data_IF_255579120743
#
_entry.id   IF_255579120743
#
_cell.length_a   1.000
_cell.length_b   1.000
_cell.length_c   1.000
_cell.angle_alpha   90.00
_cell.angle_beta   90.00
_cell.angle_gamma   90.00
#
_symmetry.space_group_name_H-M   'P 1'
#
loop_
_entity.id
_entity.type
_entity.pdbx_description
1 polymer ?
#
# COMPACT_ATOMS: atom_id res chain seq x y z
N UNK A 1 -9.69 -2.58 0.35
CA UNK A 1 -9.20 -4.42 1.23
C UNK A 1 -10.57 -4.98 1.24
N UNK A 2 -10.51 -6.42 1.37
CA UNK A 2 -11.43 -7.06 1.17
C UNK A 2 -11.58 -7.54 3.10
N UNK A 3 -13.32 -7.83 3.58
CA UNK A 3 -13.49 -7.74 4.88
C UNK A 3 -12.39 -9.06 5.36
N UNK A 4 -12.35 -10.12 4.67
CA UNK A 4 -11.99 -11.32 5.03
C UNK A 4 -10.67 -11.43 5.18
N UNK A 5 -9.66 -10.40 4.17
CA UNK A 5 -8.72 -10.16 3.56
C UNK A 5 -7.34 -9.82 4.71
N UNK A 6 -6.41 -10.55 4.46
CA UNK A 6 -5.53 -9.79 5.95
C UNK A 6 -4.99 -8.09 5.17
N UNK A 7 -4.31 -7.41 6.24
CA UNK A 7 -3.57 -6.80 5.14
C UNK A 7 -2.07 -7.02 4.54
N UNK A 8 -1.44 -8.01 5.20
CA UNK A 8 -0.38 -8.75 3.94
C UNK A 8 -1.15 -9.15 2.50
N UNK A 9 -2.14 -10.21 2.96
CA UNK A 9 -2.74 -10.71 2.21
C UNK A 9 -3.41 -9.35 0.62
N UNK A 10 -3.77 -8.39 1.43
CA UNK A 10 -3.98 -7.50 0.33
C UNK A 10 -2.62 -6.96 -0.53
N UNK A 11 -1.98 -6.44 0.79
CA UNK A 11 -0.77 -5.62 0.13
C UNK A 11 -0.05 -7.11 -1.00
N UNK A 12 0.30 -8.19 -1.05
CA UNK A 12 0.66 -9.04 -1.88
C UNK A 12 0.06 -8.51 -2.96
N UNK A 13 -1.07 -8.93 -3.42
CA UNK A 13 -2.35 -8.57 -4.36
C UNK A 13 -2.15 -7.13 -4.60
N UNK A 14 -2.26 -5.96 -3.85
CA UNK A 14 -1.44 -4.98 -4.87
C UNK A 14 -0.08 -5.07 -5.73
N UNK A 15 1.07 -5.67 -5.13
CA UNK A 15 1.95 -6.03 -5.61
C UNK A 15 1.87 -7.10 -6.99
N UNK A 16 1.37 -7.86 -6.74
CA UNK A 16 0.67 -8.72 -8.11
C UNK A 16 0.44 -7.78 -9.19
N UNK A 17 -1.05 -6.99 -9.15
CA UNK A 17 -1.39 -5.83 -9.97
C UNK A 17 -0.20 -5.13 -10.71
N UNK A 18 0.37 -4.76 -9.80
CA UNK A 18 1.84 -3.62 -10.05
C UNK A 18 2.72 -4.60 -10.87
N UNK A 19 3.14 -5.47 -11.01
CA UNK A 19 3.95 -6.24 -11.48
C UNK A 19 3.20 -6.94 -12.91
N UNK A 20 2.32 -6.92 -12.70
CA UNK A 20 1.11 -6.80 -14.16
C UNK A 20 1.33 -5.51 -15.12
N UNK A 21 0.89 -4.55 -14.49
CA UNK A 21 1.01 -3.35 -15.00
C UNK A 21 2.45 -2.73 -15.74
N UNK A 22 3.63 -3.45 -14.88
CA UNK A 22 4.76 -3.09 -15.10
C UNK A 22 5.56 -3.98 -16.52
N UNK A 23 5.21 -5.34 -16.35
CA UNK A 23 5.45 -6.03 -17.18
C UNK A 23 4.38 -5.81 -18.75
N UNK A 24 3.22 -4.92 -18.45
CA UNK A 24 3.06 -4.95 -19.67
C UNK A 24 3.18 -3.35 -20.07
N UNK A 25 4.37 -2.72 -19.81
CA UNK A 25 4.84 -1.20 -20.14
C UNK A 25 4.40 -0.27 -19.05
N UNK A 26 3.14 -0.14 -18.30
CA UNK A 26 2.77 0.60 -17.53
C UNK A 26 3.91 0.98 -15.78
N UNK A 27 4.01 1.58 -15.39
CA UNK A 27 5.24 2.15 -14.77
C UNK A 27 4.65 2.75 -13.83
N UNK A 28 4.69 2.31 -12.71
CA UNK A 28 3.85 2.75 -11.49
C UNK A 28 4.79 3.55 -10.63
N UNK A 29 4.61 4.91 -9.70
CA UNK A 29 5.98 5.10 -9.07
C UNK A 29 5.32 4.17 -7.29
N UNK A 30 6.31 3.76 -6.60
CA UNK A 30 6.26 2.71 -5.50
C UNK A 30 5.17 3.86 -4.59
N UNK A 31 5.67 5.36 -4.48
CA UNK A 31 4.81 6.29 -3.74
C UNK A 31 3.67 6.35 -4.00
N UNK A 32 3.07 6.24 -5.45
CA UNK A 32 2.14 6.15 -5.91
C UNK A 32 0.97 4.35 -5.05
N UNK A 33 2.18 3.41 -5.00
CA UNK A 33 1.40 2.06 -4.93
C UNK A 33 0.81 2.57 -3.17
N UNK A 34 1.93 3.12 -2.65
CA UNK A 34 1.58 2.86 -0.91
C UNK A 34 0.15 4.28 -0.86
N UNK A 35 0.42 5.47 -1.42
CA UNK A 35 -0.81 5.74 -1.63
C UNK A 35 -1.88 5.35 -1.64
N UNK A 36 -1.96 4.66 -2.36
CA UNK A 36 -3.28 3.38 -2.85
C UNK A 36 -3.46 2.50 -2.11
N UNK A 37 -2.54 2.00 -1.37
CA UNK A 37 -2.79 0.60 -0.35
C UNK A 37 -3.31 1.05 0.67
N UNK A 38 -2.95 2.60 1.13
CA UNK A 38 -3.12 3.25 2.56
C UNK A 38 -5.15 4.03 2.67
N UNK A 39 -4.59 4.56 1.02
CA UNK A 39 -6.20 5.27 0.69
C UNK A 39 -7.52 3.94 0.58
N UNK A 40 -6.81 2.68 0.29
CA UNK A 40 -8.05 1.64 0.06
C UNK A 40 -8.27 0.61 1.17
N UNK A 41 -6.97 0.88 2.51
CA UNK A 41 -7.74 0.28 3.75
C UNK A 41 -8.89 0.28 4.34
N UNK A 42 -9.36 -0.65 4.73
CA UNK A 42 -10.42 -1.09 5.67
C UNK A 42 -10.20 0.22 7.01
N UNK A 43 -11.85 0.99 6.79
CA UNK A 43 -11.53 1.62 7.47
C UNK A 43 -11.23 1.91 9.35
N UNK A 44 -11.30 0.60 9.86
CA UNK A 44 -11.42 -0.08 11.34
C UNK A 44 -9.43 -0.09 11.12
N UNK A 45 -8.72 0.48 10.20
CA UNK A 45 -6.80 0.92 10.27
C UNK A 45 -7.14 2.19 10.16
N UNK A 46 -7.93 3.60 10.15
CA UNK A 46 -7.63 4.55 10.21
C UNK A 46 -6.63 4.85 10.84
N UNK A 47 -7.01 4.58 12.33
CA UNK A 47 -5.78 4.95 13.16
C UNK A 47 -4.05 4.80 12.64
N UNK A 48 -3.78 3.70 12.00
CA UNK A 48 -2.70 3.09 11.88
C UNK A 48 -2.00 4.11 10.35
N UNK A 49 -3.20 4.39 9.55
CA UNK A 49 -3.22 5.17 8.12
C UNK A 49 -2.92 6.95 9.18
N UNK A 50 -2.97 6.88 9.95
CA UNK A 50 -2.82 8.53 9.92
C UNK A 50 -1.81 8.53 10.91
N UNK A 51 -1.26 7.19 11.89
CA UNK A 51 -0.01 7.79 12.40
C UNK A 51 1.23 7.44 11.48
N UNK A 52 0.98 6.67 10.63
CA UNK A 52 1.92 6.20 8.96
C UNK A 52 2.25 7.72 8.47
N UNK A 53 0.77 8.43 7.99
CA UNK A 53 0.95 9.69 7.31
C UNK A 53 1.71 10.78 8.55
N UNK A 54 1.44 10.77 9.68
CA UNK A 54 2.32 11.86 10.33
C UNK A 54 3.78 11.37 10.58
N UNK A 55 3.70 10.23 10.65
CA UNK A 55 5.29 9.67 11.13
C UNK A 55 6.49 10.08 10.25
N UNK A 56 5.68 9.99 8.54
CA UNK A 56 6.57 9.49 7.42
C UNK A 56 6.08 10.49 6.57
N UNK A 57 7.06 10.55 5.72
CA UNK A 57 6.89 11.06 4.10
C UNK A 57 6.25 9.69 3.14
N UNK A 58 4.95 9.75 3.22
CA UNK A 58 4.56 9.02 2.16
C UNK A 58 4.59 9.31 0.48
N UNK A 59 5.26 10.42 0.08
CA UNK A 59 5.93 10.80 -1.36
C UNK A 59 7.18 9.79 -1.51
N UNK A 60 8.23 9.89 -0.53
CA UNK A 60 9.45 8.85 -0.71
C UNK A 60 8.96 7.73 0.08
N UNK A 61 8.10 6.97 0.14
CA UNK A 61 7.98 5.85 1.07
C UNK A 61 7.93 4.61 0.25
N UNK A 62 8.59 3.48 0.16
CA UNK A 62 8.36 1.90 -0.31
C UNK A 62 7.48 1.48 -0.02
N UNK A 63 6.67 0.33 -0.33
CA UNK A 63 5.52 -0.74 -0.50
C UNK A 63 6.68 -1.62 0.75
N UNK A 64 7.96 -1.84 0.61
CA UNK A 64 8.87 -2.89 1.46
C UNK A 64 8.66 -1.93 3.29
N UNK A 65 8.85 -0.81 3.47
CA UNK A 65 8.94 -0.13 4.10
C UNK A 65 7.29 0.53 4.65
N UNK A 66 6.41 0.49 4.25
CA UNK A 66 5.17 0.11 4.40
C UNK A 66 4.68 -1.21 4.94
N UNK A 67 5.17 -2.46 4.45
CA UNK A 67 4.69 -3.54 5.26
C UNK A 67 6.16 -3.79 6.63
N UNK A 68 7.05 -3.38 6.18
CA UNK A 68 7.73 -3.23 7.83
C UNK A 68 6.96 -2.72 9.20
N UNK A 69 5.92 -1.44 8.63
CA UNK A 69 5.52 -1.18 9.86
C UNK A 69 4.23 -1.36 10.41
N UNK A 70 3.80 -2.56 9.49
CA UNK A 70 2.19 -2.75 9.59
C UNK A 70 2.46 -3.76 10.34
#
# INVERSE_FOLDING_TARGET
MKNSETIFDYISRVLSVVNQLERNGEEMEGSQVVEKILRSFDPKFDHIVVAIEESNDTETMTVDELSGKL
#
